data_IF_151554367746
#
_entry.id   IF_151554367746
#
_cell.length_a   1.000
_cell.length_b   1.000
_cell.length_c   1.000
_cell.angle_alpha   90.00
_cell.angle_beta   90.00
_cell.angle_gamma   90.00
#
_symmetry.space_group_name_H-M   'P 1'
#
loop_
_entity.id
_entity.type
_entity.pdbx_description
1 polymer ?
#
# COMPACT_ATOMS: atom_id res chain seq x y z
N UNK A 1 28.71 26.04 20.36
CA UNK A 1 29.32 26.33 19.36
C UNK A 1 29.63 25.51 18.65
N UNK A 2 28.18 25.02 17.66
CA UNK A 2 28.23 23.70 16.68
C UNK A 2 29.65 24.10 16.02
N UNK A 3 30.83 24.10 16.15
CA UNK A 3 31.75 24.23 15.04
C UNK A 3 31.93 22.99 14.01
N UNK A 4 31.91 23.79 12.99
CA UNK A 4 31.83 22.62 12.03
C UNK A 4 33.60 22.30 11.46
N UNK A 5 33.55 20.89 11.39
CA UNK A 5 34.92 19.80 11.11
C UNK A 5 35.46 19.66 10.01
N UNK A 6 36.48 20.57 9.50
CA UNK A 6 36.96 20.22 7.60
C UNK A 6 37.03 18.86 7.50
N UNK A 7 36.68 17.97 7.19
CA UNK A 7 37.48 16.55 6.38
C UNK A 7 37.46 16.01 4.94
N UNK A 8 38.89 15.63 4.57
CA UNK A 8 39.17 15.27 3.52
C UNK A 8 38.67 14.39 2.88
N UNK A 9 38.36 13.89 1.61
CA UNK A 9 37.73 12.77 1.06
C UNK A 9 39.08 12.08 0.03
N UNK A 10 38.63 10.81 -0.36
CA UNK A 10 39.66 10.25 -1.47
C UNK A 10 39.22 10.87 -2.49
N UNK A 11 38.69 11.67 -2.86
CA UNK A 11 38.23 12.35 -3.67
C UNK A 11 38.66 14.30 -3.88
N UNK A 12 40.22 14.72 -4.20
CA UNK A 12 40.42 15.71 -4.25
C UNK A 12 39.55 17.10 -4.51
N UNK A 13 38.51 16.73 -5.64
CA UNK A 13 37.25 17.88 -6.04
C UNK A 13 36.42 18.06 -4.89
N UNK A 14 36.05 16.81 -3.79
CA UNK A 14 35.12 17.26 -2.78
C UNK A 14 36.00 16.86 -1.41
N UNK A 15 35.31 18.06 -0.57
CA UNK A 15 34.99 18.40 1.03
C UNK A 15 34.46 17.89 1.87
N UNK A 16 34.45 17.43 3.19
CA UNK A 16 33.50 17.01 3.70
C UNK A 16 33.36 18.33 5.05
N UNK A 17 32.52 18.86 5.38
CA UNK A 17 32.35 19.67 6.63
C UNK A 17 31.02 18.73 7.49
N UNK A 18 31.73 18.50 8.38
CA UNK A 18 31.00 17.26 9.52
C UNK A 18 30.83 18.76 10.80
N UNK A 19 29.67 17.94 11.11
CA UNK A 19 28.71 18.59 12.43
C UNK A 19 28.71 17.67 13.54
N UNK A 20 29.05 18.56 14.90
CA UNK A 20 28.52 17.75 16.08
C UNK A 20 27.36 17.00 16.50
N UNK A 21 26.20 17.18 15.68
CA UNK A 21 25.23 16.34 15.84
C UNK A 21 24.45 16.39 14.24
N UNK A 22 23.64 14.91 14.54
CA UNK A 22 22.92 15.44 13.16
C UNK A 22 22.38 16.06 12.50
N UNK A 23 22.33 16.67 11.02
CA UNK A 23 21.51 17.42 10.33
C UNK A 23 20.21 16.98 9.58
N UNK A 24 20.53 15.79 9.23
CA UNK A 24 19.87 15.26 8.74
C UNK A 24 18.99 14.05 9.43
N UNK A 25 17.27 13.65 8.87
CA UNK A 25 17.10 12.10 9.71
C UNK A 25 16.84 11.62 8.68
N UNK A 26 18.08 10.77 8.84
CA UNK A 26 18.45 9.69 8.26
C UNK A 26 18.47 9.71 6.54
N UNK A 27 17.73 10.61 5.94
CA UNK A 27 18.02 10.73 4.53
C UNK A 27 19.13 11.73 4.33
N UNK A 28 19.67 11.66 3.03
CA UNK A 28 20.62 11.84 2.23
C UNK A 28 19.81 12.91 1.05
N UNK A 29 20.60 14.10 0.65
CA UNK A 29 20.42 14.50 -0.39
C UNK A 29 21.53 15.14 -1.03
N UNK A 30 21.07 15.56 -3.23
CA UNK A 30 22.19 15.55 -3.31
C UNK A 30 21.67 16.81 -4.82
N UNK A 31 22.01 17.93 -4.36
CA UNK A 31 21.43 19.02 -5.50
C UNK A 31 22.84 19.68 -6.34
N UNK A 32 22.52 19.67 -7.84
CA UNK A 32 22.92 19.68 -8.67
C UNK A 32 23.25 21.43 -9.27
N UNK A 33 22.40 22.08 -8.63
CA UNK A 33 22.01 23.45 -8.73
C UNK A 33 21.07 24.10 -7.89
N UNK A 34 21.13 25.50 -7.83
CA UNK A 34 20.35 26.32 -7.17
C UNK A 34 18.79 25.83 -7.18
N UNK A 35 18.23 25.30 -8.28
CA UNK A 35 16.67 25.59 -8.53
C UNK A 35 16.20 24.14 -7.96
N UNK A 36 17.18 22.68 -8.13
CA UNK A 36 17.01 21.68 -7.09
C UNK A 36 17.20 21.58 -5.53
N UNK A 37 17.84 22.82 -4.80
CA UNK A 37 18.52 22.98 -4.02
C UNK A 37 17.17 23.68 -3.07
N UNK A 38 15.73 23.89 -3.44
CA UNK A 38 14.65 24.43 -2.90
C UNK A 38 14.23 23.77 -1.36
N UNK A 39 14.66 22.73 -0.93
CA UNK A 39 14.67 21.93 0.22
C UNK A 39 15.75 22.27 1.16
N UNK A 40 16.84 23.10 0.98
CA UNK A 40 18.24 23.47 1.40
C UNK A 40 18.32 24.97 1.63
N UNK A 41 17.74 25.66 2.01
CA UNK A 41 18.32 26.94 2.49
C UNK A 41 19.39 27.58 2.21
N UNK A 42 20.69 26.67 2.95
CA UNK A 42 22.20 26.72 3.42
C UNK A 42 22.58 26.06 2.01
N UNK A 43 22.11 25.33 1.17
CA UNK A 43 22.77 24.62 -0.15
C UNK A 43 22.64 25.33 -1.12
N UNK A 44 20.96 26.36 -0.94
CA UNK A 44 20.81 27.63 -2.03
C UNK A 44 21.72 28.44 -1.74
N UNK A 45 22.22 29.38 -0.43
CA UNK A 45 23.45 29.90 -0.23
C UNK A 45 24.80 29.74 -0.85
N UNK A 46 25.17 28.35 -0.58
CA UNK A 46 26.27 28.05 -1.43
C UNK A 46 26.66 27.69 -2.40
N UNK A 47 25.60 27.76 -3.07
CA UNK A 47 24.89 27.79 -4.95
C UNK A 47 25.27 29.19 -5.14
N UNK A 48 25.69 30.27 -4.52
CA UNK A 48 26.23 31.07 -4.71
C UNK A 48 27.79 31.53 -4.76
N UNK A 49 28.22 30.40 -4.65
CA UNK A 49 29.84 30.55 -4.53
C UNK A 49 30.01 30.07 -6.52
N UNK A 50 30.83 30.51 -7.41
CA UNK A 50 31.10 30.43 -8.48
C UNK A 50 31.46 28.86 -8.46
N UNK A 51 32.34 28.29 -8.00
CA UNK A 51 33.24 27.01 -7.86
C UNK A 51 32.46 25.83 -7.25
N UNK A 52 30.86 26.31 -6.74
CA UNK A 52 30.34 24.73 -6.05
C UNK A 52 29.44 24.38 -7.72
N UNK A 53 29.72 22.75 -8.01
CA UNK A 53 29.44 21.85 -8.62
C UNK A 53 28.11 20.85 -8.10
N UNK A 54 28.19 20.23 -6.84
CA UNK A 54 27.39 19.52 -6.51
C UNK A 54 27.38 19.81 -4.82
N UNK A 55 26.24 19.81 -4.34
CA UNK A 55 26.14 19.81 -2.27
C UNK A 55 25.55 18.36 -2.20
N UNK A 56 26.04 17.54 -1.48
CA UNK A 56 25.61 16.25 -0.77
C UNK A 56 25.59 16.63 0.70
N UNK A 57 23.98 16.16 1.26
CA UNK A 57 24.06 16.36 2.63
C UNK A 57 23.44 15.07 3.23
N UNK A 58 23.98 14.98 3.85
CA UNK A 58 23.68 13.39 4.76
C UNK A 58 24.22 13.14 5.92
N UNK A 59 23.34 12.53 7.39
CA UNK A 59 23.63 12.48 8.34
C UNK A 59 24.08 13.69 8.97
N UNK A 60 25.03 13.79 9.26
CA UNK A 60 26.26 15.11 10.28
C UNK A 60 26.77 15.73 9.34
N UNK A 61 26.97 16.09 7.95
CA UNK A 61 28.02 16.38 7.04
C UNK A 61 26.96 16.54 5.72
N UNK A 62 27.85 17.73 5.09
CA UNK A 62 27.83 18.87 4.07
C UNK A 62 28.98 18.39 3.36
N UNK A 63 29.02 17.63 2.09
CA UNK A 63 30.22 17.29 0.96
C UNK A 63 30.07 18.38 0.15
N UNK A 64 30.45 18.86 -0.48
CA UNK A 64 30.89 20.04 -1.13
C UNK A 64 31.96 19.82 -2.50
N UNK A 65 30.97 19.62 -3.92
CA UNK A 65 32.12 19.10 -4.62
C UNK A 65 32.26 20.41 -5.63
N UNK A 66 33.71 20.58 -5.79
CA UNK A 66 34.08 22.27 -6.65
C UNK A 66 34.29 21.68 -8.01
N UNK A 67 34.19 22.85 -8.84
CA UNK A 67 34.58 23.16 -10.63
C UNK A 67 36.20 22.57 -10.15
N UNK A 68 37.13 22.98 -11.02
CA UNK A 68 38.68 22.53 -11.13
C UNK A 68 39.05 23.91 -11.22
N UNK A 69 38.71 24.94 -10.84
CA UNK A 69 38.73 26.52 -11.05
C UNK A 69 39.39 27.30 -9.60
N UNK A 70 39.52 26.55 -8.50
CA UNK A 70 39.83 26.93 -7.36
C UNK A 70 40.48 26.05 -6.57
N UNK A 71 41.47 25.98 -5.53
CA UNK A 71 41.92 24.69 -4.84
C UNK A 71 41.21 24.84 -3.48
N UNK A 72 41.11 24.01 -2.79
CA UNK A 72 40.23 23.80 -1.13
C UNK A 72 41.01 24.42 -0.36
N UNK A 73 42.60 24.43 -0.37
CA UNK A 73 43.17 25.20 0.69
C UNK A 73 43.13 26.12 0.48
N UNK A 74 42.74 27.10 -0.28
CA UNK A 74 42.38 29.02 -0.73
C UNK A 74 41.34 29.11 -0.31
N UNK A 75 40.44 28.06 -0.24
CA UNK A 75 38.45 28.69 0.26
C UNK A 75 37.93 27.96 1.30
N UNK A 76 38.45 26.87 1.75
CA UNK A 76 37.89 25.63 2.76
C UNK A 76 37.66 26.64 4.44
N UNK A 77 38.28 27.60 4.44
CA UNK A 77 37.82 28.48 5.68
C UNK A 77 37.02 29.12 5.45
N UNK A 78 36.86 29.73 4.41
CA UNK A 78 35.75 30.66 3.93
C UNK A 78 34.18 29.86 4.07
N UNK A 79 34.84 28.62 3.40
CA UNK A 79 32.89 27.88 3.42
C UNK A 79 32.48 27.63 4.42
N UNK A 80 33.78 27.14 5.54
CA UNK A 80 33.49 26.51 6.62
C UNK A 80 33.19 27.60 7.63
N UNK A 81 33.25 28.96 7.62
CA UNK A 81 32.99 29.94 8.10
C UNK A 81 31.29 30.36 8.00
N UNK A 82 31.70 30.36 6.47
CA UNK A 82 29.91 30.55 6.14
C UNK A 82 28.92 29.48 7.12
N UNK A 83 29.33 28.66 6.72
CA UNK A 83 28.38 27.25 6.69
C UNK A 83 28.25 27.52 8.42
N UNK A 84 29.14 28.04 9.35
CA UNK A 84 29.39 28.20 10.68
C UNK A 84 28.21 29.37 11.17
N UNK A 85 28.40 30.22 10.24
CA UNK A 85 27.47 31.20 10.58
C UNK A 85 26.34 31.04 10.28
N UNK A 86 25.62 31.09 9.38
CA UNK A 86 24.60 30.37 8.77
C UNK A 86 23.61 29.63 10.09
N UNK A 87 24.38 28.75 10.72
CA UNK A 87 23.51 27.65 11.37
C UNK A 87 23.78 28.36 12.76
N UNK A 88 24.65 29.43 13.51
CA UNK A 88 24.68 30.28 14.71
C UNK A 88 23.45 31.09 14.36
N UNK A 89 23.76 31.40 12.81
CA UNK A 89 22.58 33.00 12.77
C UNK A 89 21.07 31.94 12.77
N UNK A 90 20.74 30.68 13.26
CA UNK A 90 19.51 30.11 13.30
C UNK A 90 18.93 29.60 12.06
N UNK A 91 19.85 29.62 10.65
CA UNK A 91 19.64 29.52 9.41
C UNK A 91 19.36 27.43 9.38
N UNK A 92 18.15 27.54 8.89
CA UNK A 92 17.38 26.18 8.08
C UNK A 92 18.13 25.17 7.32
N UNK A 93 19.13 24.07 7.81
CA UNK A 93 20.19 23.42 6.82
C UNK A 93 19.23 22.55 6.07
N UNK A 94 18.12 22.17 6.26
CA UNK A 94 17.20 21.21 5.29
C UNK A 94 15.65 21.74 6.03
N UNK A 95 15.40 22.14 4.73
CA UNK A 95 13.63 22.51 5.11
C UNK A 95 12.85 21.17 4.85
N UNK A 96 13.14 20.30 6.27
CA UNK A 96 11.78 19.13 6.85
C UNK A 96 10.75 19.21 5.92
N UNK A 97 9.88 18.78 4.95
CA UNK A 97 8.69 18.61 4.56
C UNK A 97 7.79 18.10 5.58
N UNK A 98 7.37 18.89 6.51
CA UNK A 98 6.12 18.03 7.30
C UNK A 98 5.26 17.18 6.84
N UNK A 99 5.15 17.31 4.95
CA UNK A 99 3.92 17.14 4.34
C UNK A 99 4.75 15.62 3.85
N UNK A 100 5.78 15.32 3.69
CA UNK A 100 6.46 13.80 3.47
C UNK A 100 5.90 13.45 4.32
N UNK A 101 4.88 12.65 4.08
CA UNK A 101 4.42 11.22 5.65
C UNK A 101 5.49 10.24 5.71
N UNK A 102 6.13 10.15 6.76
CA UNK A 102 6.95 8.97 7.83
C UNK A 102 6.81 7.95 7.02
N UNK A 103 7.65 7.46 6.13
CA UNK A 103 7.16 6.19 5.39
C UNK A 103 7.38 5.14 6.54
N UNK A 104 5.88 4.53 6.49
CA UNK A 104 5.61 3.40 6.70
C UNK A 104 5.96 2.15 6.27
N UNK A 105 6.95 1.70 7.77
CA UNK A 105 7.07 0.55 7.38
C UNK A 105 6.16 -0.37 6.37
N UNK A 106 5.93 -1.67 5.61
CA UNK A 106 5.45 -2.31 4.81
C UNK A 106 5.92 -3.23 3.96
N UNK A 107 5.43 -4.45 4.22
CA UNK A 107 5.82 -5.73 3.00
C UNK A 107 4.40 -6.30 2.01
N UNK A 108 5.03 -6.56 1.22
CA UNK A 108 3.95 -6.53 0.12
C UNK A 108 4.38 -7.98 -0.78
N UNK A 109 3.79 -8.83 -0.91
CA UNK A 109 3.82 -10.03 -1.44
C UNK A 109 2.86 -10.86 -2.16
N UNK A 110 2.94 -11.63 -3.18
CA UNK A 110 1.88 -12.11 -4.03
C UNK A 110 2.09 -13.48 -3.83
N UNK A 111 0.68 -14.04 -3.42
CA UNK A 111 -0.02 -15.78 -3.39
C UNK A 111 -0.61 -15.70 -5.04
N UNK A 112 -0.41 -17.04 -5.47
CA UNK A 112 -0.99 -17.84 -6.24
C UNK A 112 -2.33 -18.12 -5.92
N UNK A 113 -3.81 -17.72 -6.51
CA UNK A 113 -4.75 -18.51 -5.93
C UNK A 113 -5.06 -19.72 -7.07
N UNK A 114 -5.99 -20.30 -7.15
CA UNK A 114 -6.95 -21.26 -7.70
C UNK A 114 -7.52 -20.84 -9.19
N UNK A 115 -7.54 -19.62 -9.06
CA UNK A 115 -8.38 -18.99 -10.28
C UNK A 115 -7.16 -17.88 -11.23
N UNK A 116 -6.85 -18.59 -12.34
CA UNK A 116 -5.54 -18.28 -13.00
C UNK A 116 -5.56 -16.41 -13.68
N UNK A 117 -6.77 -16.05 -12.85
CA UNK A 117 -7.12 -14.69 -13.53
C UNK A 117 -6.89 -13.90 -12.46
N UNK A 118 -6.57 -14.60 -10.99
CA UNK A 118 -6.75 -13.66 -10.11
C UNK A 118 -5.51 -13.76 -9.39
N UNK A 119 -4.82 -12.76 -8.90
CA UNK A 119 -3.32 -12.80 -7.69
C UNK A 119 -3.64 -12.54 -6.99
N UNK A 120 -3.60 -12.74 -5.15
CA UNK A 120 -3.72 -12.08 -3.73
C UNK A 120 -2.05 -11.50 -3.49
N UNK A 121 -2.30 -10.25 -3.46
CA UNK A 121 -1.33 -9.08 -2.84
C UNK A 121 -1.92 -9.36 -1.43
N UNK A 122 -0.58 -10.02 -0.75
CA UNK A 122 -0.96 -9.83 0.79
C UNK A 122 -0.02 -8.53 1.80
N UNK A 123 -0.36 -7.92 2.34
CA UNK A 123 0.30 -6.74 2.85
C UNK A 123 0.20 -7.05 4.21
N UNK A 124 1.39 -6.55 4.97
CA UNK A 124 1.77 -6.46 6.01
C UNK A 124 0.93 -5.79 7.57
N UNK A 125 -0.10 -5.18 7.12
CA UNK A 125 -1.22 -4.27 7.63
C UNK A 125 -2.19 -4.04 7.11
N UNK A 126 -3.45 -4.15 8.04
CA UNK A 126 -4.86 -3.92 8.22
C UNK A 126 -5.45 -2.86 6.90
N UNK A 127 -6.30 -3.74 5.98
CA UNK A 127 -6.30 -2.33 4.92
C UNK A 127 -7.86 -2.20 5.02
N UNK A 128 -8.88 -3.01 5.50
CA UNK A 128 -10.25 -3.50 6.21
C UNK A 128 -10.73 -4.23 6.62
N UNK A 129 -11.74 -4.07 7.43
CA UNK A 129 -12.55 -4.67 8.17
C UNK A 129 -13.33 -5.40 7.57
N UNK A 130 -14.00 -4.68 6.84
CA UNK A 130 -15.28 -4.87 5.81
C UNK A 130 -14.63 -5.12 3.86
N UNK A 131 -15.06 -5.93 3.38
CA UNK A 131 -14.75 -6.58 2.65
C UNK A 131 -15.30 -6.10 1.11
N UNK A 132 -14.62 -5.53 0.34
CA UNK A 132 -15.68 -4.95 -0.94
C UNK A 132 -14.65 -5.27 -2.14
N UNK A 133 -15.48 -4.92 -3.22
CA UNK A 133 -15.31 -5.54 -4.87
C UNK A 133 -15.71 -4.13 -5.73
N UNK A 134 -14.78 -4.07 -6.19
CA UNK A 134 -14.92 -3.03 -7.15
C UNK A 134 -14.41 -3.95 -8.58
N UNK A 135 -15.58 -3.45 -9.91
CA UNK A 135 -15.87 -4.22 -10.99
C UNK A 135 -15.42 -3.66 -12.16
N UNK A 136 -15.14 -2.16 -11.76
CA UNK A 136 -14.72 -1.08 -12.70
C UNK A 136 -14.43 0.15 -12.49
N UNK A 137 -13.83 1.13 -12.96
CA UNK A 137 -13.07 2.09 -11.83
C UNK A 137 -14.14 3.20 -11.66
N UNK A 138 -15.45 3.53 -12.03
CA UNK A 138 -16.72 3.71 -11.17
C UNK A 138 -17.21 3.88 -10.08
N UNK A 139 -16.88 2.36 -9.64
CA UNK A 139 -17.20 1.96 -8.36
C UNK A 139 -15.77 2.15 -7.49
N UNK A 140 -14.80 2.74 -7.72
CA UNK A 140 -13.75 2.78 -6.96
C UNK A 140 -13.68 4.30 -6.11
N UNK A 141 -14.99 5.03 -5.75
CA UNK A 141 -15.11 6.22 -5.28
C UNK A 141 -14.75 5.83 -3.33
N UNK A 142 -15.10 4.30 -3.20
CA UNK A 142 -14.28 4.17 -1.74
C UNK A 142 -12.95 4.13 -1.60
N UNK A 143 -12.42 3.98 -2.70
CA UNK A 143 -11.13 3.71 -2.28
C UNK A 143 -9.72 4.15 -3.43
N UNK A 144 -9.26 5.36 -2.99
CA UNK A 144 -8.10 5.92 -4.13
C UNK A 144 -6.82 4.73 -4.50
N UNK A 145 -6.93 3.69 -3.47
CA UNK A 145 -5.87 2.69 -4.26
C UNK A 145 -6.18 2.18 -5.50
N UNK A 146 -7.93 1.56 -5.07
CA UNK A 146 -8.74 0.85 -6.49
C UNK A 146 -8.75 1.82 -7.58
N UNK A 147 -8.90 2.75 -7.57
CA UNK A 147 -8.72 3.85 -8.57
C UNK A 147 -7.42 3.80 -9.20
N UNK A 148 -6.25 4.28 -8.77
CA UNK A 148 -5.10 3.91 -9.00
C UNK A 148 -4.76 3.02 -9.98
N UNK A 149 -5.24 1.81 -9.37
CA UNK A 149 -5.12 0.39 -9.81
C UNK A 149 -5.92 0.22 -10.88
N UNK A 150 -6.76 1.06 -11.15
CA UNK A 150 -7.47 0.85 -12.59
C UNK A 150 -6.67 1.13 -13.34
N UNK A 151 -6.13 2.38 -13.78
CA UNK A 151 -5.51 2.79 -14.62
C UNK A 151 -4.76 2.02 -14.99
N UNK A 152 -3.76 0.50 -14.70
CA UNK A 152 -3.52 -0.31 -15.37
C UNK A 152 -3.89 -1.20 -15.96
N UNK A 153 -3.85 -1.30 -17.70
CA UNK A 153 -4.95 -1.55 -18.59
C UNK A 153 -5.08 -3.18 -18.24
N UNK A 154 -4.45 -3.68 -17.74
CA UNK A 154 -4.42 -5.08 -17.43
C UNK A 154 -5.48 -5.69 -16.45
N UNK A 155 -5.89 -4.59 -15.30
CA UNK A 155 -6.44 -4.88 -14.15
C UNK A 155 -8.30 -4.94 -14.39
N UNK A 156 -9.39 -5.90 -14.38
CA UNK A 156 -10.81 -6.18 -14.31
C UNK A 156 -10.92 -5.59 -13.08
N UNK A 157 -11.18 -6.84 -12.13
CA UNK A 157 -11.59 -6.61 -10.94
C UNK A 157 -10.41 -6.43 -10.04
N UNK A 158 -11.00 -6.00 -8.88
CA UNK A 158 -10.15 -5.38 -7.73
C UNK A 158 -11.27 -5.79 -6.14
N UNK A 159 -10.82 -6.90 -5.57
CA UNK A 159 -10.92 -6.81 -4.31
C UNK A 159 -10.31 -7.14 -3.00
N UNK A 160 -10.96 -6.16 -1.86
CA UNK A 160 -10.24 -5.75 -0.66
C UNK A 160 -10.89 -6.24 0.68
N UNK A 161 -9.71 -7.35 1.07
CA UNK A 161 -10.51 -8.12 2.53
C UNK A 161 -9.16 -7.33 3.43
N UNK A 162 -9.76 -8.11 4.83
CA UNK A 162 -8.61 -7.77 5.87
C UNK A 162 -6.96 -7.01 5.22
N UNK A 163 -6.07 -7.75 5.53
CA UNK A 163 -4.44 -7.23 5.18
C UNK A 163 -3.91 -7.55 3.38
N UNK A 164 -5.19 -8.34 2.64
CA UNK A 164 -4.88 -8.59 1.20
C UNK A 164 -5.74 -8.00 0.21
N UNK A 165 -5.16 -7.67 -1.21
CA UNK A 165 -6.41 -7.17 -2.25
C UNK A 165 -5.58 -8.35 -3.40
N UNK A 166 -7.00 -9.05 -4.18
CA UNK A 166 -6.92 -9.65 -4.64
C UNK A 166 -7.08 -9.22 -6.39
N UNK A 167 -6.49 -8.67 -7.12
CA UNK A 167 -6.23 -8.47 -8.45
C UNK A 167 -6.51 -9.49 -9.58
N UNK A 168 -7.74 -9.24 -10.21
CA UNK A 168 -8.61 -10.53 -11.40
C UNK A 168 -8.03 -9.14 -12.59
N UNK A 169 -7.17 -10.12 -13.38
CA UNK A 169 -6.69 -9.62 -14.93
C UNK A 169 -7.42 -9.85 -16.11
N UNK A 170 -7.73 -9.51 -16.97
CA UNK A 170 -8.32 -10.21 -18.27
C UNK A 170 -7.04 -10.75 -18.73
N UNK A 171 -7.61 -11.65 -19.26
CA UNK A 171 -6.99 -12.80 -20.20
C UNK A 171 -5.87 -13.11 -20.74
N UNK A 172 -5.56 -11.58 -21.66
CA UNK A 172 -4.82 -12.32 -22.78
C UNK A 172 -3.39 -11.26 -21.96
N UNK A 173 -3.41 -10.46 -20.73
CA UNK A 173 -2.30 -10.67 -19.15
C UNK A 173 -1.75 -12.23 -18.88
N UNK A 174 -0.11 -12.03 -18.93
CA UNK A 174 0.87 -13.13 -17.79
C UNK A 174 0.57 -12.83 -16.65
N UNK A 175 0.12 -13.16 -15.63
CA UNK A 175 1.18 -12.90 -14.06
C UNK A 175 2.18 -12.74 -13.92
N UNK A 176 3.15 -13.64 -14.90
CA UNK A 176 4.82 -13.05 -14.60
C UNK A 176 5.20 -12.57 -14.80
N UNK A 177 4.66 -11.68 -15.88
CA UNK A 177 4.81 -9.90 -16.54
C UNK A 177 4.48 -8.94 -15.24
N UNK A 178 3.07 -8.96 -14.96
CA UNK A 178 2.68 -7.86 -14.16
C UNK A 178 3.01 -7.66 -12.84
N UNK A 179 3.10 -9.06 -12.46
CA UNK A 179 3.15 -9.10 -11.01
C UNK A 179 4.12 -8.07 -9.88
N UNK A 180 5.55 -7.92 -10.87
CA UNK A 180 5.95 -7.20 -10.37
C UNK A 180 5.99 -5.34 -9.94
N UNK A 181 5.09 -4.96 -10.93
CA UNK A 181 4.49 -3.81 -11.27
C UNK A 181 3.93 -3.60 -10.07
N UNK A 182 2.70 -4.08 -10.14
CA UNK A 182 1.67 -3.85 -9.23
C UNK A 182 1.74 -4.54 -8.13
N UNK A 183 2.99 -5.50 -7.24
CA UNK A 183 3.44 -5.33 -6.00
C UNK A 183 4.07 -4.25 -5.72
N UNK A 184 5.02 -3.68 -6.76
CA UNK A 184 5.66 -2.64 -5.87
C UNK A 184 4.99 -1.21 -6.19
N UNK A 185 3.91 -1.25 -7.21
CA UNK A 185 2.78 0.14 -6.69
C UNK A 185 2.11 0.15 -5.36
N UNK A 186 1.45 -1.15 -5.04
CA UNK A 186 0.65 -1.36 -4.15
C UNK A 186 1.54 -1.28 -2.32
N UNK A 187 2.86 -1.52 -2.81
CA UNK A 187 3.89 -1.28 -1.91
C UNK A 187 4.44 0.54 -1.73
N UNK A 188 4.47 0.72 -2.61
CA UNK A 188 5.02 2.55 -2.60
C UNK A 188 3.54 3.47 -2.19
N UNK A 189 2.50 2.88 -2.74
CA UNK A 189 1.37 3.80 -2.23
C UNK A 189 1.15 3.39 -0.63
N UNK A 190 1.31 2.49 -0.22
CA UNK A 190 0.37 2.06 0.95
C UNK A 190 2.38 2.96 1.70
N UNK A 191 3.22 2.52 1.53
CA UNK A 191 4.43 3.12 2.17
C UNK A 191 4.61 4.73 2.57
N UNK A 192 3.86 5.24 1.15
CA UNK A 192 3.68 6.52 1.38
C UNK A 192 2.78 7.46 2.18
N UNK A 193 2.05 6.34 2.49
CA UNK A 193 0.82 6.65 3.21
C UNK A 193 -0.38 6.86 2.56
N UNK A 194 -0.40 6.48 1.05
CA UNK A 194 -1.58 6.74 0.54
C UNK A 194 -2.93 6.42 1.07
N UNK A 195 -4.17 6.34 1.07
CA UNK A 195 -5.94 6.16 1.48
C UNK A 195 -5.90 4.50 0.97
N UNK A 196 -6.16 3.87 1.73
CA UNK A 196 -6.98 2.45 0.93
C UNK A 196 -8.26 2.63 0.63
N UNK A 197 -9.07 3.27 1.57
CA UNK A 197 -10.33 2.98 1.98
C UNK A 197 -10.22 4.51 2.19
N UNK A 198 -11.67 5.39 2.19
CA UNK A 198 -11.94 6.84 2.64
C UNK A 198 -13.00 6.83 3.56
N UNK A 199 -12.86 7.53 4.46
CA UNK A 199 -13.08 7.40 6.01
C UNK A 199 -14.77 7.46 6.13
N UNK A 200 -15.01 7.90 4.85
CA UNK A 200 -16.59 8.16 4.88
C UNK A 200 -17.61 6.83 4.55
N UNK A 201 -16.24 6.11 3.51
CA UNK A 201 -16.74 4.30 3.40
C UNK A 201 -16.85 3.88 4.54
N UNK A 202 -15.81 3.93 5.62
CA UNK A 202 -15.59 3.27 6.72
C UNK A 202 -17.02 3.63 7.13
N UNK A 203 -17.39 4.74 7.74
CA UNK A 203 -18.62 5.40 8.43
C UNK A 203 -20.10 4.69 7.47
N UNK A 204 -20.14 4.24 6.35
CA UNK A 204 -21.08 4.22 5.51
C UNK A 204 -21.31 2.81 5.98
N UNK A 205 -20.25 1.99 5.96
CA UNK A 205 -20.66 0.59 6.50
C UNK A 205 -20.55 0.17 7.79
N UNK A 206 -19.89 0.82 8.41
CA UNK A 206 -20.06 0.59 9.96
C UNK A 206 -21.66 0.56 10.72
N UNK A 207 -22.41 1.36 9.53
CA UNK A 207 -24.04 1.44 9.83
C UNK A 207 -24.61 0.83 9.40
N UNK A 208 -23.68 -0.31 8.10
CA UNK A 208 -24.47 -1.83 7.84
C UNK A 208 -24.05 -2.62 8.87
N UNK A 209 -23.35 -2.64 9.45
CA UNK A 209 -22.61 -3.96 10.13
C UNK A 209 -23.66 -3.95 11.47
N UNK A 210 -24.00 -2.96 12.13
CA UNK A 210 -25.07 -2.97 13.01
C UNK A 210 -26.49 -3.58 12.45
N UNK A 211 -26.79 -2.71 11.00
CA UNK A 211 -28.24 -3.39 10.27
C UNK A 211 -28.20 -4.79 10.00
N UNK A 212 -26.79 -5.58 9.58
CA UNK A 212 -26.94 -6.83 9.69
C UNK A 212 -26.49 -7.57 10.99
N UNK A 213 -26.18 -6.93 11.50
CA UNK A 213 -25.99 -7.86 13.56
C UNK A 213 -27.91 -8.10 13.97
N UNK A 214 -28.83 -6.52 13.55
CA UNK A 214 -29.97 -7.02 14.01
C UNK A 214 -30.74 -8.15 13.00
N UNK A 215 -30.65 -7.34 11.64
CA UNK A 215 -30.77 -8.70 10.57
C UNK A 215 -30.81 -9.85 10.62
N UNK A 216 -29.14 -10.45 11.25
CA UNK A 216 -29.22 -11.68 11.85
C UNK A 216 -30.19 -12.22 12.64
N UNK A 217 -30.35 -11.37 13.88
CA UNK A 217 -31.46 -12.26 14.95
C UNK A 217 -32.74 -12.25 14.60
N UNK A 218 -33.09 -11.33 13.04
CA UNK A 218 -34.44 -11.72 13.15
C UNK A 218 -34.81 -12.92 11.95
N UNK A 219 -33.53 -13.40 11.22
CA UNK A 219 -33.96 -14.41 10.38
C UNK A 219 -34.26 -15.91 11.10
N UNK A 220 -34.90 -16.84 10.17
CA UNK A 220 -34.86 -17.87 10.76
C UNK A 220 -33.54 -18.83 11.27
N UNK A 221 -33.49 -20.05 11.62
CA UNK A 221 -32.89 -20.75 13.17
C UNK A 221 -32.36 -21.15 11.81
N UNK A 222 -32.59 -21.80 10.87
CA UNK A 222 -31.62 -22.16 10.02
C UNK A 222 -30.86 -21.75 9.25
N UNK A 223 -31.47 -20.34 8.58
CA UNK A 223 -30.27 -19.12 8.05
C UNK A 223 -29.30 -18.87 8.96
N UNK A 224 -29.40 -18.94 10.41
CA UNK A 224 -28.73 -18.43 10.99
C UNK A 224 -27.62 -19.62 11.47
N UNK A 225 -27.82 -20.66 11.21
CA UNK A 225 -27.37 -22.04 11.48
C UNK A 225 -25.81 -22.08 10.40
N UNK A 226 -26.82 -21.63 9.06
CA UNK A 226 -25.53 -21.82 7.50
C UNK A 226 -25.11 -20.51 7.60
N UNK A 227 -25.11 -18.96 8.21
CA UNK A 227 -24.33 -18.24 8.51
C UNK A 227 -23.57 -18.50 9.47
N UNK A 228 -23.48 -19.26 10.26
CA UNK A 228 -22.57 -19.59 11.40
C UNK A 228 -21.60 -20.18 10.65
N UNK A 229 -22.13 -21.08 10.03
CA UNK A 229 -21.25 -22.86 9.38
C UNK A 229 -20.32 -22.02 8.08
N UNK A 230 -20.83 -20.98 7.63
CA UNK A 230 -20.20 -20.52 6.60
C UNK A 230 -18.87 -19.40 6.87
N UNK A 231 -19.25 -18.81 8.19
CA UNK A 231 -18.16 -17.64 9.08
C UNK A 231 -17.18 -18.54 9.27
N UNK A 232 -17.82 -19.52 10.02
CA UNK A 232 -16.35 -20.56 10.99
C UNK A 232 -15.62 -21.19 10.12
N UNK A 233 -16.36 -21.81 8.42
CA UNK A 233 -15.50 -22.98 8.11
C UNK A 233 -15.41 -23.17 6.62
N UNK A 234 -15.73 -22.25 6.13
CA UNK A 234 -16.13 -21.71 4.75
C UNK A 234 -14.96 -20.97 4.26
N UNK A 235 -15.23 -19.33 5.12
CA UNK A 235 -14.96 -18.11 4.83
C UNK A 235 -13.39 -18.42 5.08
N UNK A 236 -12.69 -19.09 5.81
CA UNK A 236 -11.21 -18.84 6.35
C UNK A 236 -10.44 -19.71 5.06
N UNK A 237 -11.00 -20.68 4.44
CA UNK A 237 -10.57 -21.30 2.87
C UNK A 237 -10.78 -20.36 2.43
N UNK A 238 -11.91 -19.92 1.95
CA UNK A 238 -12.13 -18.57 0.71
C UNK A 238 -11.31 -17.40 0.74
N UNK A 239 -10.77 -16.95 2.14
CA UNK A 239 -10.02 -15.74 2.20
C UNK A 239 -8.71 -16.66 2.18
N UNK A 240 -8.00 -17.62 2.60
CA UNK A 240 -6.36 -18.08 2.01
C UNK A 240 -6.69 -18.07 0.53
N UNK A 241 -7.73 -18.46 -0.08
CA UNK A 241 -7.85 -18.24 -2.04
C UNK A 241 -7.77 -16.87 -2.50
N UNK A 242 -7.97 -16.04 -1.50
CA UNK A 242 -8.30 -14.06 -1.69
C UNK A 242 -9.26 -14.06 -2.63
N UNK A 243 -10.58 -14.58 -1.87
CA UNK A 243 -11.82 -14.55 -1.74
C UNK A 243 -12.63 -14.40 -0.80
N UNK A 244 -13.65 -13.87 -0.83
CA UNK A 244 -14.94 -14.16 0.13
C UNK A 244 -16.34 -14.91 -0.30
N UNK A 245 -17.09 -14.83 0.73
CA UNK A 245 -17.86 -15.83 0.88
C UNK A 245 -19.17 -14.77 1.60
N UNK A 246 -20.60 -14.46 0.86
CA UNK A 246 -21.43 -13.76 1.57
C UNK A 246 -22.55 -14.72 1.49
N UNK A 247 -23.34 -15.08 2.72
CA UNK A 247 -24.68 -15.51 2.75
C UNK A 247 -25.62 -14.64 2.04
N UNK A 248 -26.60 -15.09 1.00
CA UNK A 248 -27.82 -13.89 0.32
C UNK A 248 -29.12 -14.85 0.92
N UNK A 249 -29.32 -15.73 0.52
CA UNK A 249 -30.73 -16.03 1.37
C UNK A 249 -30.76 -17.86 1.46
N UNK A 250 -32.16 -18.48 2.24
CA UNK A 250 -32.13 -19.67 2.04
C UNK A 250 -33.95 -19.56 2.15
N UNK A 251 -34.49 -20.21 0.97
CA UNK A 251 -35.55 -20.80 0.66
C UNK A 251 -35.95 -22.19 1.39
N UNK A 252 -36.87 -22.23 2.23
CA UNK A 252 -37.37 -23.17 2.86
C UNK A 252 -38.21 -24.35 2.10
N UNK A 253 -38.53 -23.93 1.52
CA UNK A 253 -39.55 -24.90 0.52
C UNK A 253 -38.92 -25.82 -0.35
N UNK A 254 -37.93 -25.09 -1.11
CA UNK A 254 -36.70 -25.96 -2.22
C UNK A 254 -36.10 -26.30 -1.35
N UNK A 255 -35.19 -25.79 0.20
CA UNK A 255 -34.28 -25.86 0.75
C UNK A 255 -32.79 -25.21 -0.10
N UNK A 256 -32.96 -24.62 -0.83
CA UNK A 256 -31.89 -23.91 -1.17
C UNK A 256 -31.64 -22.56 -0.65
N UNK A 257 -30.12 -22.82 -0.41
CA UNK A 257 -28.70 -21.42 -0.04
C UNK A 257 -28.59 -20.79 -1.40
N UNK A 258 -28.90 -19.84 -1.12
CA UNK A 258 -27.78 -18.52 -2.10
C UNK A 258 -26.67 -17.80 -1.63
N UNK A 259 -25.33 -18.23 -1.76
CA UNK A 259 -24.39 -17.27 -1.57
C UNK A 259 -23.85 -16.33 -2.72
N UNK A 260 -23.20 -15.55 -1.94
CA UNK A 260 -22.06 -14.60 -2.93
C UNK A 260 -20.59 -14.88 -2.76
N UNK A 261 -20.01 -15.23 -3.82
CA UNK A 261 -18.65 -15.03 -4.11
C UNK A 261 -18.08 -14.25 -4.71
N UNK A 262 -16.89 -13.37 -3.94
CA UNK A 262 -16.30 -12.55 -4.39
C UNK A 262 -14.35 -12.70 -4.67
N UNK A 263 -14.04 -11.54 -5.23
CA UNK A 263 -12.47 -11.51 -5.25
C UNK A 263 -12.22 -13.43 -6.22
N UNK A 264 -11.10 -13.61 -5.73
CA UNK A 264 -10.30 -14.48 -6.70
C UNK A 264 -11.62 -15.73 -6.82
N UNK A 265 -12.50 -16.08 -5.72
CA UNK A 265 -13.39 -17.28 -6.00
C UNK A 265 -14.84 -16.77 -6.86
N UNK A 266 -14.42 -15.26 -7.49
CA UNK A 266 -16.04 -15.07 -8.38
C UNK A 266 -15.06 -15.72 -10.16
N UNK A 267 -16.01 -15.47 -10.98
CA UNK A 267 -15.96 -15.52 -12.38
C UNK A 267 -15.36 -16.80 -12.77
N UNK A 268 -14.77 -17.81 -11.66
CA UNK A 268 -13.67 -18.78 -12.04
C UNK A 268 -14.82 -20.18 -12.37
N UNK A 269 -14.97 -20.80 -13.62
CA UNK A 269 -16.38 -21.71 -13.45
C UNK A 269 -15.62 -23.25 -13.05
N UNK A 270 -14.26 -23.55 -12.97
CA UNK A 270 -13.84 -24.75 -12.34
C UNK A 270 -13.86 -24.32 -11.24
N UNK A 271 -13.46 -23.27 -10.00
CA UNK A 271 -13.65 -23.31 -8.74
C UNK A 271 -15.13 -22.76 -8.31
N UNK A 272 -15.94 -22.42 -8.92
CA UNK A 272 -17.15 -21.79 -8.80
C UNK A 272 -17.92 -24.00 -8.82
N UNK A 273 -17.72 -24.53 -9.66
CA UNK A 273 -18.60 -25.76 -9.26
C UNK A 273 -18.07 -26.61 -8.45
N UNK A 274 -16.51 -26.61 -7.85
CA UNK A 274 -15.85 -27.14 -6.82
C UNK A 274 -16.40 -26.73 -5.45
N UNK A 275 -16.37 -25.18 -5.07
CA UNK A 275 -16.41 -24.62 -4.43
C UNK A 275 -18.02 -24.62 -3.75
N UNK A 276 -18.89 -24.59 -4.69
CA UNK A 276 -20.68 -25.17 -4.33
C UNK A 276 -20.63 -26.13 -3.96
N UNK A 277 -19.95 -26.96 -4.67
CA UNK A 277 -20.43 -28.67 -3.91
C UNK A 277 -19.67 -28.83 -2.59
N UNK A 278 -18.43 -28.51 -2.40
CA UNK A 278 -17.91 -28.27 -1.05
C UNK A 278 -18.88 -27.88 0.08
N UNK A 279 -19.51 -26.93 -0.22
CA UNK A 279 -20.17 -25.54 0.98
C UNK A 279 -21.78 -26.69 0.73
N UNK A 280 -22.12 -26.94 -0.29
CA UNK A 280 -23.46 -28.10 -0.65
C UNK A 280 -23.19 -29.17 1.00
N UNK A 281 -22.12 -30.09 0.43
CA UNK A 281 -21.98 -30.86 1.30
C UNK A 281 -21.75 -30.62 2.75
N UNK A 282 -20.69 -29.62 2.86
CA UNK A 282 -20.63 -29.39 4.49
C UNK A 282 -22.09 -28.85 5.46
N UNK A 283 -22.81 -27.81 4.46
CA UNK A 283 -24.34 -27.77 5.05
C UNK A 283 -24.78 -28.95 5.50
N UNK A 284 -25.22 -29.94 4.39
CA UNK A 284 -26.29 -30.98 4.53
C UNK A 284 -25.42 -31.92 5.97
N UNK A 285 -23.98 -31.79 6.13
CA UNK A 285 -23.35 -32.78 6.67
C UNK A 285 -23.73 -31.94 7.93
N UNK A 286 -23.82 -30.67 8.37
CA UNK A 286 -23.96 -29.93 9.84
C UNK A 286 -25.14 -29.59 9.86
N UNK A 287 -25.99 -29.57 8.94
CA UNK A 287 -27.23 -29.43 9.30
C UNK A 287 -28.13 -31.05 9.50
N UNK A 288 -27.38 -31.56 9.13
CA UNK A 288 -27.76 -33.13 9.32
C UNK A 288 -29.02 -33.03 8.33
N UNK A 289 -29.08 -32.83 6.98
CA UNK A 289 -30.56 -32.30 5.80
C UNK A 289 -29.92 -32.76 4.60
N UNK A 290 -29.81 -33.78 3.97
CA UNK A 290 -29.67 -34.32 2.62
C UNK A 290 -29.98 -33.28 1.35
N UNK A 291 -31.56 -32.67 1.98
CA UNK A 291 -31.97 -31.68 0.58
C UNK A 291 -31.45 -30.97 0.22
N UNK A 292 -29.97 -30.29 1.19
CA UNK A 292 -29.82 -28.85 1.40
C UNK A 292 -29.05 -28.58 -0.32
N UNK A 293 -29.03 -27.43 -0.78
CA UNK A 293 -29.08 -27.20 -2.26
C UNK A 293 -28.23 -25.83 -1.99
N UNK A 294 -27.18 -25.40 -2.70
CA UNK A 294 -26.33 -24.38 -2.84
C UNK A 294 -26.06 -23.83 -4.21
N UNK A 295 -26.87 -22.70 -3.90
CA UNK A 295 -26.46 -22.06 -5.86
C UNK A 295 -26.03 -20.42 -5.18
N UNK A 296 -24.91 -20.11 -6.27
CA UNK A 296 -23.75 -18.88 -6.01
C UNK A 296 -24.36 -17.96 -7.36
N UNK A 297 -24.95 -16.85 -6.57
CA UNK A 297 -25.64 -15.71 -7.30
C UNK A 297 -24.92 -14.94 -8.41
N UNK A 298 -23.73 -15.28 -8.32
CA UNK A 298 -22.91 -14.36 -9.20
C UNK A 298 -21.96 -14.69 -9.47
N UNK A 299 -22.11 -16.16 -9.96
CA UNK A 299 -20.81 -17.17 -10.74
C UNK A 299 -21.00 -17.65 -12.18
#
# INVERSE_FOLDING_TARGET
MNKVTIKETQNPTILKFEFSDFITQNESFEYKNIDEAKSSPLAQQLFYLPFVKTIYISGNFIAIEKYNIVEWDDVKDAVAEQINKFVVDGGVIIAIDENKSKKQPVTVYGETTPNPSALKFVVSKMLTKNPIEFKNIDQTSASPLAKELFKFPYVKEIFIDENYISVTKYDINDWQEITLEIRSFIKQYIENGGTVLDENYVAIVTAKEETKAKEFDHLDVTSQQIINILEEYVKPAVQADGGNIAFDSYNESDKTVKVILQGACSGCPSSTFTLKSGIENMLKSMLNDEGIKVEAVNA
#
